data_IF_976045397669
#
_entry.id   IF_976045397669
#
_cell.length_a   1.000
_cell.length_b   1.000
_cell.length_c   1.000
_cell.angle_alpha   90.00
_cell.angle_beta   90.00
_cell.angle_gamma   90.00
#
_symmetry.space_group_name_H-M   'P 1'
#
loop_
_entity.id
_entity.type
_entity.pdbx_description
1 polymer ?
#
# COMPACT_ATOMS: atom_id res chain seq x y z
N UNK A 1 1.87 25.72 15.47
CA UNK A 1 2.69 24.48 15.19
C UNK A 1 1.52 23.60 14.20
N UNK A 2 2.28 23.49 13.49
CA UNK A 2 1.68 22.55 12.08
C UNK A 2 1.41 21.17 12.95
N UNK A 3 0.49 20.02 13.08
CA UNK A 3 0.46 18.94 13.15
C UNK A 3 0.91 18.02 12.29
N UNK A 4 1.97 17.08 12.68
CA UNK A 4 2.70 16.39 11.91
C UNK A 4 1.82 15.45 11.08
N UNK A 5 1.39 15.45 9.93
CA UNK A 5 -0.43 14.46 9.34
C UNK A 5 0.55 13.27 8.69
N UNK A 6 0.12 12.14 9.70
CA UNK A 6 0.12 11.07 8.65
C UNK A 6 -0.87 10.84 7.61
N UNK A 7 -0.51 10.62 6.63
CA UNK A 7 -1.11 10.24 5.31
C UNK A 7 -0.93 8.89 4.66
N UNK A 8 -2.23 8.15 4.34
CA UNK A 8 -2.56 6.99 4.38
C UNK A 8 -3.14 7.25 3.03
N UNK A 9 -2.90 6.22 1.50
CA UNK A 9 -3.57 5.73 0.42
C UNK A 9 -3.71 4.57 0.37
N UNK A 10 -4.74 3.84 -0.29
CA UNK A 10 -5.21 2.76 -0.90
C UNK A 10 -4.59 2.82 -2.70
N UNK A 11 -4.06 1.97 -3.24
CA UNK A 11 -3.77 1.94 -4.49
C UNK A 11 -3.84 0.19 -4.82
N UNK A 12 -4.69 0.03 -6.17
CA UNK A 12 -5.16 -0.99 -6.82
C UNK A 12 -3.70 -1.39 -7.53
N UNK A 13 -3.05 -2.86 -7.60
CA UNK A 13 -2.00 -2.93 -8.06
C UNK A 13 -2.50 -4.67 -9.00
N UNK A 14 -1.38 -4.77 -10.32
CA UNK A 14 -1.26 -5.95 -10.54
C UNK A 14 0.12 -6.65 -9.95
N UNK A 15 -0.31 -8.29 -9.45
CA UNK A 15 1.30 -8.64 -9.64
C UNK A 15 1.81 -9.47 -10.59
N UNK A 16 2.72 -9.20 -11.50
CA UNK A 16 3.19 -10.20 -12.81
C UNK A 16 3.61 -11.24 -12.39
N UNK A 17 3.19 -12.21 -12.27
CA UNK A 17 3.66 -13.55 -12.24
C UNK A 17 4.53 -14.66 -13.41
N UNK A 18 4.12 -14.21 -14.31
CA UNK A 18 4.13 -15.36 -15.31
C UNK A 18 3.72 -13.90 -16.55
N UNK A 19 4.33 -14.38 -17.81
CA UNK A 19 3.64 -13.24 -19.06
C UNK A 19 2.36 -13.12 -19.55
N UNK A 20 1.52 -13.94 -18.90
CA UNK A 20 0.30 -14.27 -19.50
C UNK A 20 -0.71 -13.96 -17.87
N UNK A 21 -0.23 -13.82 -16.73
CA UNK A 21 -0.57 -14.23 -15.64
C UNK A 21 -0.50 -13.39 -14.40
N UNK A 22 -1.31 -12.44 -14.38
CA UNK A 22 -1.22 -11.33 -13.18
C UNK A 22 -2.99 -11.56 -12.20
N UNK A 23 -1.79 -11.13 -10.71
CA UNK A 23 -2.91 -11.45 -9.83
C UNK A 23 -3.32 -9.80 -9.09
N UNK A 24 -4.67 -9.37 -8.98
CA UNK A 24 -5.03 -8.38 -8.23
C UNK A 24 -5.00 -8.23 -6.80
N UNK A 25 -4.20 -7.15 -6.43
CA UNK A 25 -4.10 -6.95 -5.24
C UNK A 25 -4.00 -5.55 -4.93
N UNK A 26 -4.11 -5.48 -3.23
CA UNK A 26 -4.04 -4.31 -3.00
C UNK A 26 -2.80 -3.76 -2.31
N UNK A 27 -3.10 -2.60 -2.24
CA UNK A 27 -1.16 -1.72 -1.58
C UNK A 27 -1.75 -0.59 -0.54
N UNK A 28 -1.60 -0.64 0.79
CA UNK A 28 -1.64 0.31 1.72
C UNK A 28 -0.44 1.34 1.58
N UNK A 29 -0.38 2.50 0.97
CA UNK A 29 1.20 3.71 1.29
C UNK A 29 0.33 4.25 2.43
N UNK A 30 1.87 4.38 3.41
CA UNK A 30 1.60 4.72 4.68
C UNK A 30 2.64 6.03 4.64
N UNK A 31 3.03 7.46 4.75
CA UNK A 31 3.58 8.20 5.19
C UNK A 31 3.24 8.62 6.76
N UNK A 32 4.53 8.32 7.20
CA UNK A 32 4.23 9.09 8.71
C UNK A 32 5.86 10.28 9.05
N UNK A 33 5.34 11.53 9.52
CA UNK A 33 6.26 12.77 9.76
C UNK A 33 7.26 12.20 10.97
N UNK A 34 7.48 11.31 11.43
CA UNK A 34 8.33 10.83 12.47
C UNK A 34 9.22 10.52 11.93
N UNK A 35 9.27 9.54 10.61
CA UNK A 35 10.29 9.29 9.13
C UNK A 35 9.89 9.54 8.10
N UNK A 36 10.09 11.00 7.95
CA UNK A 36 9.84 11.57 6.79
C UNK A 36 10.56 11.54 5.62
N UNK A 37 11.38 10.38 5.42
CA UNK A 37 11.81 9.75 4.17
C UNK A 37 11.56 8.41 3.80
N UNK A 38 10.71 7.88 4.45
CA UNK A 38 10.17 6.68 4.57
C UNK A 38 8.62 6.63 3.91
N UNK A 39 8.18 5.53 3.00
CA UNK A 39 7.14 5.43 2.70
C UNK A 39 6.70 3.75 3.20
N UNK A 40 6.03 3.61 3.98
CA UNK A 40 5.81 2.09 3.96
C UNK A 40 4.43 1.86 2.91
N UNK A 41 4.75 0.68 2.66
CA UNK A 41 4.13 0.07 1.88
C UNK A 41 3.20 -1.44 2.33
N UNK A 42 2.09 -1.95 2.44
CA UNK A 42 1.74 -2.84 3.01
C UNK A 42 0.36 -3.17 1.62
N UNK A 43 1.23 -5.01 1.15
CA UNK A 43 0.39 -5.95 -0.16
C UNK A 43 -0.72 -6.57 0.75
N UNK A 44 -1.84 -6.26 -0.03
CA UNK A 44 -2.89 -7.42 0.39
C UNK A 44 -3.25 -8.24 -1.19
N UNK A 45 -3.58 -9.83 -1.09
CA UNK A 45 -4.05 -9.89 -2.08
C UNK A 45 -5.51 -10.37 -2.07
N UNK A 46 -6.13 -9.97 -2.90
CA UNK A 46 -7.68 -9.93 -2.86
C UNK A 46 -8.56 -11.55 -2.47
N UNK A 47 -7.63 -12.14 -1.64
CA UNK A 47 -8.06 -13.13 -0.89
C UNK A 47 -8.25 -13.40 0.79
N UNK A 48 -7.89 -11.82 0.76
CA UNK A 48 -7.65 -11.44 2.35
C UNK A 48 -8.08 -10.25 2.46
N UNK A 49 -9.61 -9.78 2.17
CA UNK A 49 -10.18 -8.77 2.62
C UNK A 49 -10.01 -8.52 3.91
N UNK A 50 -9.79 -7.37 4.63
CA UNK A 50 -9.83 -7.81 6.05
C UNK A 50 -10.95 -7.73 6.69
N UNK A 51 -11.57 -8.09 7.70
CA UNK A 51 -13.36 -8.17 8.20
C UNK A 51 -13.52 -6.17 8.63
#
# INVERSE_FOLDING_TARGET
METLKTVMQGVALQLGMARIYSLSMCMSLRYEPTDPYVVRAAFFADTEAPP
#
